data_IF_661307935000
#
_entry.id   IF_661307935000
#
_cell.length_a   1.000
_cell.length_b   1.000
_cell.length_c   1.000
_cell.angle_alpha   90.00
_cell.angle_beta   90.00
_cell.angle_gamma   90.00
#
_symmetry.space_group_name_H-M   'P 1'
#
loop_
_entity.id
_entity.type
_entity.pdbx_description
1 polymer ?
#
# COMPACT_ATOMS: atom_id res chain seq x y z
N UNK A 1 -11.46 11.94 -6.29
CA UNK A 1 -11.66 12.25 -5.14
C UNK A 1 -11.45 13.29 -4.17
N UNK A 2 -12.16 13.92 -3.20
CA UNK A 2 -11.39 15.43 -2.85
C UNK A 2 -10.49 15.29 -2.15
N UNK A 3 -9.73 16.14 -1.61
CA UNK A 3 -8.42 16.15 -1.21
C UNK A 3 -8.19 15.73 0.42
N UNK A 4 -9.00 15.95 0.81
CA UNK A 4 -9.33 15.29 2.30
C UNK A 4 -9.44 13.65 2.06
N UNK A 5 -9.43 13.13 1.21
CA UNK A 5 -9.11 11.54 1.18
C UNK A 5 -8.28 11.22 1.29
N UNK A 6 -7.05 12.00 0.72
CA UNK A 6 -5.37 11.34 0.77
C UNK A 6 -5.38 11.87 2.29
N UNK A 7 -5.47 12.98 2.65
CA UNK A 7 -5.27 13.79 3.91
C UNK A 7 -5.73 12.62 4.80
N UNK A 8 -6.59 11.78 5.48
CA UNK A 8 -7.15 11.24 6.10
C UNK A 8 -6.23 9.77 5.96
N UNK A 9 -5.80 9.46 5.18
CA UNK A 9 -4.93 7.96 4.86
C UNK A 9 -3.85 8.41 5.04
N UNK A 10 -2.79 9.74 5.12
CA UNK A 10 -1.79 10.26 4.70
C UNK A 10 -1.44 10.41 6.64
N UNK A 11 -2.43 10.48 7.49
CA UNK A 11 -2.79 11.23 9.00
C UNK A 11 -2.73 9.88 9.86
N UNK A 12 -3.09 8.44 8.91
CA UNK A 12 -3.28 7.29 9.44
C UNK A 12 -1.59 6.62 9.38
N UNK A 13 -1.04 5.86 10.66
CA UNK A 13 0.30 5.45 10.50
C UNK A 13 0.29 4.24 9.38
N UNK A 14 1.80 3.80 8.81
CA UNK A 14 1.52 3.10 8.04
C UNK A 14 3.22 2.62 7.67
N UNK A 15 3.37 1.28 6.92
CA UNK A 15 4.59 1.26 6.53
C UNK A 15 4.98 1.14 5.09
N UNK A 16 6.02 2.52 4.73
CA UNK A 16 6.19 2.49 3.78
C UNK A 16 7.13 1.37 2.89
N UNK A 17 6.98 0.41 1.52
CA UNK A 17 7.83 -0.28 0.84
C UNK A 17 8.31 -0.20 -0.37
N UNK A 18 9.34 -0.77 -0.98
CA UNK A 18 9.85 -0.17 -1.98
C UNK A 18 10.77 1.46 -2.14
N UNK A 19 10.65 1.83 -3.30
CA UNK A 19 11.60 3.25 -3.10
C UNK A 19 12.57 3.68 -3.03
N UNK A 20 13.34 4.81 -3.26
CA UNK A 20 14.39 5.11 -2.56
C UNK A 20 14.41 6.00 -1.32
N UNK A 21 15.17 5.76 -0.38
CA UNK A 21 15.66 6.40 1.05
C UNK A 21 14.14 8.01 1.02
N UNK A 22 13.57 8.44 1.77
CA UNK A 22 13.05 9.74 1.24
C UNK A 22 11.67 9.74 0.31
N UNK A 23 11.85 9.06 -0.72
CA UNK A 23 10.55 8.79 -1.40
C UNK A 23 9.44 8.74 -1.08
N UNK A 24 8.69 9.74 -1.24
CA UNK A 24 7.18 10.52 -0.88
C UNK A 24 6.67 9.00 -1.88
N UNK A 25 5.33 8.27 -0.82
CA UNK A 25 4.78 7.71 -1.91
C UNK A 25 3.44 7.93 -2.52
N UNK A 26 3.60 8.11 -3.80
CA UNK A 26 1.86 8.11 -4.37
C UNK A 26 1.23 6.86 -4.40
N UNK A 27 1.01 5.84 -3.59
CA UNK A 27 0.10 4.70 -3.38
C UNK A 27 -0.11 4.81 -1.79
N UNK A 28 -1.35 5.18 -1.58
CA UNK A 28 -1.78 4.46 0.16
C UNK A 28 -2.61 3.23 -0.42
N UNK A 29 -2.16 2.27 0.02
CA UNK A 29 -2.62 0.63 -0.16
C UNK A 29 -3.31 0.72 1.40
N UNK A 30 -5.02 0.77 1.82
CA UNK A 30 -5.48 0.59 2.93
C UNK A 30 -6.07 -0.99 2.73
N UNK A 31 -5.13 -2.25 3.77
CA UNK A 31 -5.29 -3.52 3.92
C UNK A 31 -5.21 -3.85 5.30
N UNK A 32 -6.06 -4.89 5.19
CA UNK A 32 -6.03 -5.56 6.34
C UNK A 32 -4.81 -6.81 6.35
N UNK A 33 -3.94 -6.95 7.78
CA UNK A 33 -2.80 -7.54 7.90
C UNK A 33 -2.90 -9.32 7.07
N UNK A 34 -4.29 -9.88 7.61
CA UNK A 34 -4.87 -11.28 7.65
C UNK A 34 -5.87 -11.28 6.25
N UNK A 35 -5.60 -10.25 4.93
CA UNK A 35 -6.55 -10.74 4.44
C UNK A 35 -5.85 -11.27 2.79
N UNK A 36 -6.08 -12.42 2.44
CA UNK A 36 -5.86 -13.24 1.07
C UNK A 36 -5.51 -12.49 0.13
N UNK A 37 -6.65 -11.47 -0.37
CA UNK A 37 -6.12 -10.79 -1.48
C UNK A 37 -4.82 -9.63 -1.01
N UNK A 38 -4.94 -8.97 0.10
CA UNK A 38 -3.39 -8.02 0.58
C UNK A 38 -2.47 -9.07 0.35
N UNK A 39 -2.69 -10.47 0.65
CA UNK A 39 -1.37 -10.94 0.48
C UNK A 39 -0.82 -11.17 -0.78
N UNK A 40 -1.90 -11.66 -1.85
CA UNK A 40 -1.80 -11.63 -3.18
C UNK A 40 -1.28 -10.36 -4.06
N UNK A 41 -1.67 -9.31 -3.52
CA UNK A 41 -1.39 -7.57 -3.86
C UNK A 41 0.26 -7.26 -3.60
N UNK A 42 0.55 -8.16 -2.25
CA UNK A 42 2.15 -7.92 -2.05
C UNK A 42 3.18 -8.96 -2.98
N UNK A 43 2.72 -9.74 -3.08
CA UNK A 43 3.09 -10.98 -3.97
C UNK A 43 3.28 -9.94 -5.23
N UNK A 44 2.40 -9.48 -6.09
CA UNK A 44 2.31 -8.79 -7.16
C UNK A 44 3.62 -7.99 -7.30
N UNK A 45 3.18 -6.84 -6.12
CA UNK A 45 3.76 -5.33 -6.37
C UNK A 45 5.57 -5.61 -6.11
N UNK A 46 5.69 -7.04 -5.08
CA UNK A 46 7.18 -6.61 -4.97
C UNK A 46 7.94 -7.28 -6.37
N UNK A 47 7.01 -8.07 -7.33
CA UNK A 47 7.82 -8.50 -8.82
C UNK A 47 7.47 -7.11 -9.70
N UNK A 48 6.60 -6.31 -9.51
CA UNK A 48 5.94 -5.41 -10.71
C UNK A 48 6.12 -4.36 -10.17
N UNK A 49 6.46 -3.08 -8.91
CA UNK A 49 6.73 -1.68 -8.44
C UNK A 49 7.86 -1.25 -8.95
N UNK A 50 8.93 -1.89 -9.36
CA UNK A 50 10.09 -1.34 -9.82
C UNK A 50 10.80 -0.29 -9.39
N UNK A 51 10.10 -0.25 -7.91
CA UNK A 51 11.14 0.86 -6.97
C UNK A 51 9.90 2.21 -6.84
N UNK A 52 8.85 1.81 -7.00
CA UNK A 52 8.21 2.72 -6.72
C UNK A 52 7.84 2.83 -5.13
N UNK A 53 7.43 3.65 -4.53
CA UNK A 53 7.30 3.52 -2.76
C UNK A 53 5.99 3.32 -2.79
N UNK A 54 5.19 2.59 -2.01
CA UNK A 54 4.36 2.41 -1.57
C UNK A 54 3.90 2.16 -0.33
N UNK A 55 2.94 2.97 0.53
CA UNK A 55 2.45 2.68 1.65
C UNK A 55 1.14 1.90 2.41
N UNK A 56 1.76 1.22 3.07
CA UNK A 56 0.42 0.38 3.57
C UNK A 56 0.14 0.97 5.07
N UNK A 57 -1.07 0.72 4.82
CA UNK A 57 -1.79 1.75 6.11
C UNK A 57 -3.01 0.47 6.42
N UNK A 58 -3.03 -0.06 7.26
CA UNK A 58 -3.55 -1.12 8.13
C UNK A 58 -5.07 -0.36 8.87
N UNK A 59 -5.91 -1.65 8.64
CA UNK A 59 -7.39 -0.81 9.08
C UNK A 59 -7.45 -2.89 9.27
N UNK A 60 -8.41 -3.13 10.20
CA UNK A 60 -8.67 -4.51 10.70
C UNK A 60 -10.37 -4.99 10.64
N UNK A 61 -10.55 -5.61 9.66
CA UNK A 61 -11.59 -6.12 9.53
C UNK A 61 -11.84 -7.60 9.44
N UNK A 62 -10.68 -8.07 8.99
CA UNK A 62 -10.97 -9.76 8.44
C UNK A 62 -10.90 -10.73 9.35
N UNK A 63 -9.96 -10.40 10.13
CA UNK A 63 -10.26 -11.60 11.38
C UNK A 63 -10.10 -10.70 13.02
N UNK A 64 -10.49 -10.93 13.83
CA UNK A 64 -10.36 -10.84 15.08
C UNK A 64 -9.25 -10.17 16.05
N UNK A 65 -8.06 -11.05 15.04
CA UNK A 65 -6.73 -10.85 15.65
C UNK A 65 -5.91 -9.66 14.65
N UNK A 66 -6.64 -9.10 13.78
CA UNK A 66 -5.88 -8.35 12.73
C UNK A 66 -5.52 -7.18 13.15
N UNK A 67 -6.36 -6.29 14.28
CA UNK A 67 -5.98 -5.17 14.80
C UNK A 67 -4.23 -5.37 15.41
N UNK A 68 -4.47 -6.15 16.42
CA UNK A 68 -3.30 -6.29 17.03
C UNK A 68 -2.25 -7.23 16.42
N UNK A 69 -2.43 -7.82 15.30
CA UNK A 69 -1.17 -8.30 14.50
C UNK A 69 -0.70 -6.88 13.47
N UNK A 70 -1.89 -5.77 12.82
CA UNK A 70 -1.15 -4.65 12.45
C UNK A 70 -0.69 -3.76 13.41
N UNK A 71 -0.86 -4.07 14.65
CA UNK A 71 -0.61 -3.01 15.72
C UNK A 71 0.85 -3.47 15.74
N UNK A 72 1.34 -4.98 16.29
CA UNK A 72 2.58 -5.31 16.14
C UNK A 72 3.49 -4.97 15.12
N UNK A 73 2.80 -4.92 13.91
CA UNK A 73 3.88 -4.71 12.79
C UNK A 73 4.38 -3.56 12.47
N UNK A 74 3.46 -2.43 12.67
CA UNK A 74 3.63 -0.76 13.07
C UNK A 74 4.72 -0.53 14.17
N UNK A 75 4.66 -1.16 14.78
CA UNK A 75 5.37 -0.69 16.28
C UNK A 75 6.60 -2.09 16.32
N UNK A 76 6.70 -2.99 15.21
CA UNK A 76 8.28 -3.46 15.35
C UNK A 76 9.44 -3.01 15.48
N UNK A 77 10.38 -3.04 15.84
CA UNK A 77 11.42 -2.79 15.47
C UNK A 77 12.16 -2.67 14.10
N UNK A 78 11.76 -3.29 13.36
CA UNK A 78 11.67 -2.73 11.80
C UNK A 78 10.59 -3.35 11.24
N UNK A 79 9.59 -2.31 11.41
CA UNK A 79 7.95 -2.51 10.49
C UNK A 79 8.49 -2.91 8.61
N UNK A 80 9.31 -2.68 8.18
CA UNK A 80 9.60 -3.34 7.29
C UNK A 80 9.66 -4.44 6.72
N UNK A 81 10.68 -4.74 7.42
CA UNK A 81 10.47 -6.57 8.02
C UNK A 81 9.77 -7.29 8.13
N UNK A 82 8.67 -6.54 9.16
CA UNK A 82 7.14 -6.96 10.09
C UNK A 82 6.71 -7.26 8.56
N UNK A 83 6.69 -6.12 8.30
CA UNK A 83 5.41 -6.10 6.87
C UNK A 83 5.69 -7.08 5.47
N UNK A 84 6.85 -7.56 5.71
CA UNK A 84 7.50 -8.10 4.76
C UNK A 84 6.96 -10.27 5.20
N UNK A 85 7.67 -10.00 6.56
CA UNK A 85 7.60 -10.92 6.95
C UNK A 85 6.07 -11.82 6.75
N UNK A 86 5.08 -10.67 7.17
CA UNK A 86 3.38 -11.08 7.65
C UNK A 86 2.74 -11.82 6.01
N UNK A 87 3.37 -11.20 4.88
CA UNK A 87 2.85 -11.69 3.61
C UNK A 87 3.59 -12.69 2.70
N UNK A 88 4.73 -13.02 3.01
CA UNK A 88 6.16 -14.07 2.49
C UNK A 88 5.48 -15.12 3.50
N UNK A 89 5.43 -14.94 4.59
CA UNK A 89 4.83 -16.10 5.29
C UNK A 89 3.18 -16.53 5.37
N UNK A 90 2.32 -15.56 4.90
CA UNK A 90 1.04 -15.80 4.87
C UNK A 90 0.77 -16.98 4.55
N UNK A 91 -0.46 -17.23 5.61
CA UNK A 91 -1.33 -18.72 5.75
C UNK A 91 -2.70 -19.10 4.54
N UNK A 92 -2.56 -19.47 3.35
CA UNK A 92 -3.74 -19.14 2.53
C UNK A 92 -4.97 -20.14 3.28
N UNK A 93 -4.33 -21.40 3.75
CA UNK A 93 -5.16 -21.85 4.38
C UNK A 93 -6.02 -21.74 5.89
N UNK A 94 -5.44 -21.00 6.57
CA UNK A 94 -5.60 -20.22 7.93
C UNK A 94 -5.91 -18.78 8.00
N UNK A 95 -6.01 -17.99 6.23
CA UNK A 95 -5.84 -16.99 6.14
C UNK A 95 -5.37 -16.18 7.27
N UNK A 96 -4.42 -16.48 7.60
CA UNK A 96 -3.39 -15.56 8.39
C UNK A 96 -2.12 -15.05 8.10
N UNK A 97 -1.44 -14.06 8.83
CA UNK A 97 -0.47 -13.44 8.58
C UNK A 97 0.56 -14.13 8.89
N UNK A 98 1.83 -14.01 8.12
CA UNK A 98 2.71 -15.20 9.00
C UNK A 98 3.61 -14.42 10.17
N UNK A 99 3.54 -12.41 10.36
CA UNK A 99 4.52 -12.07 11.44
C UNK A 99 3.91 -12.67 12.75
N UNK A 100 5.19 -13.19 13.59
CA UNK A 100 5.27 -13.64 14.69
C UNK A 100 4.83 -12.43 16.13
N UNK A 101 3.70 -12.07 16.36
CA UNK A 101 3.07 -10.98 17.27
C UNK A 101 3.91 -10.93 18.51
N UNK A 102 4.81 -10.45 19.43
CA UNK A 102 6.12 -10.56 20.53
C UNK A 102 4.61 -10.90 21.73
N UNK A 103 5.42 -11.92 22.54
CA UNK A 103 4.60 -11.74 23.84
C UNK A 103 4.66 -10.93 24.71
N UNK A 104 3.63 -10.27 24.72
CA UNK A 104 3.48 -8.60 25.61
C UNK A 104 3.08 -7.38 24.65
N UNK A 105 3.08 -8.09 23.50
CA UNK A 105 2.63 -6.69 22.65
C UNK A 105 0.82 -6.52 22.80
N UNK A 106 0.71 -5.17 23.43
CA UNK A 106 -0.51 -5.02 23.55
C UNK A 106 -1.22 -3.52 22.96
N UNK A 107 -0.27 -2.82 21.98
CA UNK A 107 -0.89 -2.01 21.31
C UNK A 107 -1.63 -1.99 20.25
N UNK A 108 -2.68 -1.44 20.23
CA UNK A 108 -4.10 -1.59 19.43
C UNK A 108 -3.59 0.07 18.53
N UNK A 109 -4.33 -0.15 17.03
CA UNK A 109 -4.37 0.69 15.91
C UNK A 109 -4.81 2.27 16.80
N UNK A 110 -3.87 2.91 16.55
CA UNK A 110 -4.07 4.61 16.75
C UNK A 110 -5.45 5.28 16.16
N UNK A 111 -5.58 6.23 16.70
CA UNK A 111 -6.63 6.90 16.95
C UNK A 111 -7.41 7.12 14.90
N UNK A 112 -6.16 7.47 14.97
CA UNK A 112 -5.85 7.98 12.93
C UNK A 112 -6.26 6.85 12.03
N UNK A 113 -6.12 5.67 12.32
CA UNK A 113 -6.10 4.18 11.62
C UNK A 113 -7.39 4.39 11.77
N UNK A 114 -8.33 4.15 12.87
CA UNK A 114 -9.76 3.87 13.39
C UNK A 114 -10.36 5.06 12.13
N UNK A 115 -10.42 5.91 12.75
CA UNK A 115 -10.98 7.30 11.47
C UNK A 115 -10.73 6.62 9.99
N UNK A 116 -9.77 6.57 9.44
CA UNK A 116 -9.41 5.76 8.34
C UNK A 116 -10.20 4.54 7.92
N UNK A 117 -9.97 3.90 8.60
CA UNK A 117 -11.72 2.63 8.78
C UNK A 117 -12.51 2.68 8.35
N UNK A 118 -13.47 3.83 9.80
CA UNK A 118 -14.82 4.20 9.18
C UNK A 118 -14.97 5.02 8.44
N UNK A 119 -14.07 5.63 7.42
CA UNK A 119 -14.33 6.34 5.95
C UNK A 119 -14.54 5.42 5.07
N UNK A 120 -12.90 3.95 5.22
CA UNK A 120 -13.38 3.32 4.40
C UNK A 120 -14.11 2.48 4.10
N UNK A 121 -15.16 2.47 5.08
CA UNK A 121 -16.62 1.33 4.97
C UNK A 121 -17.21 2.28 4.22
N UNK A 122 -17.31 3.39 4.23
CA UNK A 122 -18.05 4.76 3.13
C UNK A 122 -17.70 4.51 1.86
N UNK A 123 -16.55 3.75 1.76
CA UNK A 123 -15.56 4.04 0.19
C UNK A 123 -15.89 2.45 0.11
N UNK A 124 -16.99 1.80 0.38
CA UNK A 124 -17.55 0.49 0.27
C UNK A 124 -16.56 -0.69 0.74
N UNK A 125 -16.13 -0.43 2.14
CA UNK A 125 -15.47 -1.58 2.95
C UNK A 125 -14.43 -2.76 2.37
N UNK A 126 -14.26 -2.65 1.28
CA UNK A 126 -13.30 -3.70 0.65
C UNK A 126 -11.42 -3.69 0.85
N UNK A 127 -11.21 -4.86 0.96
CA UNK A 127 -9.26 -4.74 0.80
C UNK A 127 -8.30 -5.48 -0.14
N UNK A 128 -7.71 -5.63 -0.83
CA UNK A 128 -6.92 -3.98 -0.55
C UNK A 128 -7.73 -3.26 -1.49
N UNK A 129 -7.54 -1.22 -1.44
CA UNK A 129 -8.06 -0.47 -1.73
C UNK A 129 -6.80 0.02 -1.79
N UNK A 130 -6.98 1.21 -2.96
CA UNK A 130 -5.63 1.87 -3.19
C UNK A 130 -6.60 3.44 -3.26
N UNK A 131 -5.25 4.29 -2.62
CA UNK A 131 -5.76 5.43 -3.16
C UNK A 131 -4.16 5.75 -3.85
N UNK A 132 -4.72 6.26 -5.05
CA UNK A 132 -3.42 6.79 -5.85
C UNK A 132 -3.43 7.90 -6.46
N UNK A 133 -1.93 8.71 -6.16
CA UNK A 133 -1.90 10.35 -6.43
C UNK A 133 -1.31 10.16 -7.70
N UNK A 134 -2.21 11.33 -8.83
CA UNK A 134 -0.92 11.12 -9.88
C UNK A 134 -0.34 12.38 -9.86
N UNK A 135 0.51 12.75 -11.32
CA UNK A 135 1.48 13.82 -11.10
C UNK A 135 0.65 15.34 -10.84
N UNK A 136 -0.40 15.10 -11.43
CA UNK A 136 -1.47 16.48 -11.11
C UNK A 136 -2.09 16.95 -9.70
N UNK A 137 -1.55 15.61 -8.52
CA UNK A 137 -1.96 15.92 -7.31
C UNK A 137 -3.48 15.16 -7.28
N UNK A 138 -4.24 15.01 -8.45
CA UNK A 138 -5.64 14.40 -8.25
C UNK A 138 -5.83 12.91 -7.54
N UNK A 139 -6.05 12.67 -6.50
CA UNK A 139 -6.96 10.86 -6.00
C UNK A 139 -7.91 10.38 -6.60
N UNK A 140 -7.52 8.94 -6.94
CA UNK A 140 -7.97 7.96 -7.58
C UNK A 140 -8.32 7.04 -6.70
N UNK A 141 -9.62 6.70 -6.47
CA UNK A 141 -9.64 5.34 -5.44
C UNK A 141 -10.37 3.94 -6.09
N UNK A 142 -9.23 3.34 -6.29
CA UNK A 142 -9.54 1.92 -6.62
C UNK A 142 -9.50 0.46 -5.76
N UNK A 143 -9.59 -0.60 -6.22
CA UNK A 143 -9.62 -1.93 -5.37
C UNK A 143 -9.04 -3.00 -6.19
N UNK A 144 -8.53 -3.97 -5.31
CA UNK A 144 -8.36 -5.76 -5.97
C UNK A 144 -7.32 -5.96 -6.29
N UNK A 145 -6.60 -7.31 -6.51
CA UNK A 145 -5.09 -7.66 -6.87
C UNK A 145 -5.12 -8.08 -7.99
N UNK A 146 -5.86 -7.77 -9.02
CA UNK A 146 -5.71 -8.37 -10.64
C UNK A 146 -4.76 -7.72 -11.24
N UNK A 147 -3.57 -9.04 -11.79
CA UNK A 147 -2.48 -8.01 -12.36
C UNK A 147 -2.70 -6.72 -12.99
N UNK A 148 -3.58 -6.43 -13.80
CA UNK A 148 -4.04 -5.45 -14.92
C UNK A 148 -4.61 -4.54 -13.92
N UNK A 149 -5.54 -4.63 -12.94
CA UNK A 149 -5.53 -3.45 -12.17
C UNK A 149 -4.53 -2.56 -11.01
N UNK A 150 -3.39 -4.12 -11.08
CA UNK A 150 -2.20 -3.62 -10.19
C UNK A 150 -0.67 -2.67 -11.48
N UNK A 151 -0.78 -3.00 -12.21
CA UNK A 151 0.06 -2.44 -13.66
C UNK A 151 -0.90 -1.59 -13.74
N UNK A 152 -1.73 -1.26 -13.86
CA UNK A 152 -2.71 0.18 -14.30
C UNK A 152 -2.58 1.20 -13.24
N UNK A 153 -2.77 0.98 -11.75
CA UNK A 153 -2.56 1.15 -10.52
C UNK A 153 -0.77 1.96 -10.53
N UNK A 154 0.30 1.45 -10.98
CA UNK A 154 1.30 1.71 -11.00
C UNK A 154 1.76 2.16 -11.96
N UNK A 155 1.11 2.09 -13.42
CA UNK A 155 1.68 3.03 -14.60
C UNK A 155 0.83 4.78 -14.14
N UNK A 156 0.11 4.28 -13.35
CA UNK A 156 -0.60 5.80 -12.87
C UNK A 156 -0.05 6.46 -12.10
N UNK A 157 0.24 5.73 -11.24
CA UNK A 157 1.56 6.80 -10.07
C UNK A 157 2.97 7.13 -10.67
N UNK A 158 3.53 6.16 -11.32
CA UNK A 158 4.48 6.73 -12.14
C UNK A 158 4.36 7.86 -12.72
N UNK A 159 3.53 8.52 -13.55
CA UNK A 159 3.25 9.55 -14.14
C UNK A 159 3.69 9.34 -15.85
N UNK A 160 3.61 10.12 -16.94
CA UNK A 160 4.03 9.99 -18.48
C UNK A 160 5.45 9.43 -17.99
N UNK A 161 6.21 8.53 -18.57
CA UNK A 161 7.40 8.11 -18.99
C UNK A 161 8.18 9.65 -19.41
N UNK A 162 8.98 10.31 -18.52
CA UNK A 162 9.56 11.64 -19.39
C UNK A 162 10.48 10.56 -20.42
N UNK A 163 9.83 11.07 -21.91
CA UNK A 163 10.97 10.41 -22.86
C UNK A 163 11.84 11.20 -22.68
N UNK A 164 13.20 10.04 -22.63
CA UNK A 164 14.46 10.47 -22.68
C UNK A 164 14.20 11.28 -24.73
N UNK A 165 14.99 11.96 -24.64
CA UNK A 165 14.51 12.67 -25.98
C UNK A 165 15.80 12.13 -26.76
N UNK A 166 15.49 10.77 -27.48
CA UNK A 166 16.58 10.74 -28.43
C UNK A 166 16.37 11.77 -29.37
N UNK A 167 17.77 12.43 -29.37
CA UNK A 167 18.15 13.13 -30.43
C UNK A 167 18.14 12.43 -31.49
N UNK A 168 16.15 12.83 -32.43
CA UNK A 168 16.45 12.58 -34.11
C UNK A 168 17.81 13.70 -34.90
N UNK A 169 18.53 12.81 -35.31
CA UNK A 169 19.82 13.25 -36.02
C UNK A 169 19.37 14.46 -36.77
N UNK A 170 20.05 15.37 -36.92
CA UNK A 170 19.77 16.84 -37.87
C UNK A 170 20.24 16.13 -39.25
N UNK A 171 19.05 16.21 -40.11
CA UNK A 171 19.35 15.90 -41.53
C UNK A 171 20.50 16.88 -41.99
N UNK A 172 21.21 16.80 -42.36
CA UNK A 172 22.60 17.15 -43.10
C UNK A 172 22.57 17.57 -44.36
N UNK A 173 21.88 18.87 -44.23
CA UNK A 173 21.61 19.79 -45.84
C UNK A 173 22.63 20.18 -46.22
N UNK A 174 23.83 19.32 -47.23
CA UNK A 174 24.58 19.87 -48.21
C UNK A 174 24.81 19.02 -49.79
#
# INVERSE_FOLDING_TARGET
MPPSTWQLAEAAEGVVMGGTPGAKPSIQIIFDANCPYCARLYALLRQEARGIAVRWVPIAYFREDSARLAAAILHAGDPRAALDANFRQYDFHAHHGGYRVPAGATQGLQASNLALQRQWRNWGGYTPMYLVRDSHGATLLTGGAAPDIVRSVLGRAAGPLKSYGGESPTEGRK
#
